data_IF_179374430165
#
_entry.id   IF_179374430165
#
_cell.length_a   1.000
_cell.length_b   1.000
_cell.length_c   1.000
_cell.angle_alpha   90.00
_cell.angle_beta   90.00
_cell.angle_gamma   90.00
#
_symmetry.space_group_name_H-M   'P 1'
#
loop_
_entity.id
_entity.type
_entity.pdbx_description
1 polymer ?
2 non-polymer ?
3 water ?
#
# COMPACT_ATOMS: atom_id res chain seq x y z
N UNK A 1 -32.59 5.57 -4.20
CA UNK A 1 -31.99 4.61 -3.28
C UNK A 1 -30.46 4.56 -3.43
N UNK A 2 -29.77 4.20 -2.36
CA UNK A 2 -28.32 4.00 -2.33
C UNK A 2 -27.98 2.55 -2.64
N UNK A 3 -26.79 2.29 -3.15
CA UNK A 3 -26.37 0.89 -3.32
C UNK A 3 -26.37 0.16 -1.99
N UNK A 4 -26.67 -1.14 -2.05
CA UNK A 4 -26.63 -1.95 -0.83
C UNK A 4 -25.24 -2.04 -0.25
N UNK A 5 -24.22 -2.05 -1.09
CA UNK A 5 -22.85 -2.26 -0.64
C UNK A 5 -21.97 -1.32 -1.41
N UNK A 6 -20.96 -0.78 -0.74
CA UNK A 6 -19.90 -0.03 -1.41
C UNK A 6 -18.59 -0.42 -0.76
N UNK A 7 -17.54 -0.42 -1.58
CA UNK A 7 -16.18 -0.71 -1.13
C UNK A 7 -15.27 0.13 -2.02
N UNK A 8 -14.80 1.26 -1.48
CA UNK A 8 -13.97 2.16 -2.29
C UNK A 8 -12.62 1.55 -2.65
N UNK A 9 -12.18 0.49 -1.96
CA UNK A 9 -10.98 -0.21 -2.42
C UNK A 9 -11.14 -0.74 -3.83
N UNK A 10 -12.36 -1.17 -4.20
CA UNK A 10 -12.58 -1.72 -5.54
C UNK A 10 -12.48 -0.66 -6.62
N UNK A 11 -12.54 0.61 -6.25
CA UNK A 11 -12.38 1.73 -7.18
C UNK A 11 -10.95 2.28 -7.16
N UNK A 12 -10.00 1.57 -6.56
CA UNK A 12 -8.61 2.03 -6.53
C UNK A 12 -8.38 3.31 -5.77
N UNK A 13 -9.24 3.62 -4.80
CA UNK A 13 -9.24 4.87 -4.06
C UNK A 13 -8.68 4.76 -2.65
N UNK A 14 -8.09 3.63 -2.27
CA UNK A 14 -7.65 3.37 -0.90
C UNK A 14 -6.21 2.88 -0.93
N UNK A 15 -5.31 3.58 -0.23
CA UNK A 15 -3.92 3.14 -0.18
C UNK A 15 -3.76 1.96 0.77
N UNK A 16 -2.52 1.47 0.86
CA UNK A 16 -2.21 0.36 1.75
C UNK A 16 -2.48 0.75 3.20
N UNK A 17 -2.95 -0.23 3.98
CA UNK A 17 -3.02 -0.11 5.44
C UNK A 17 -1.66 0.27 5.99
N UNK A 18 -1.63 1.29 6.85
CA UNK A 18 -0.43 1.77 7.51
C UNK A 18 -0.35 1.24 8.94
N UNK A 19 0.80 1.50 9.58
CA UNK A 19 1.10 0.98 10.91
C UNK A 19 1.54 2.13 11.80
N UNK A 20 0.65 2.57 12.70
CA UNK A 20 0.95 3.74 13.51
C UNK A 20 1.93 3.45 14.64
N UNK A 21 2.06 2.19 15.05
CA UNK A 21 3.03 1.95 16.11
C UNK A 21 2.64 2.65 17.40
N UNK A 22 3.65 3.03 18.18
CA UNK A 22 3.44 3.56 19.52
C UNK A 22 3.07 5.05 19.52
N UNK A 23 2.84 5.63 18.36
CA UNK A 23 2.47 7.04 18.23
C UNK A 23 0.96 7.09 18.01
N UNK A 24 0.24 7.79 18.90
CA UNK A 24 -1.19 7.90 18.74
C UNK A 24 -1.60 8.82 17.60
N UNK A 25 -1.26 8.45 16.37
CA UNK A 25 -1.51 9.30 15.21
C UNK A 25 -2.67 8.79 14.36
N UNK A 26 -3.58 7.98 14.92
CA UNK A 26 -4.67 7.47 14.11
C UNK A 26 -5.50 8.58 13.49
N UNK A 27 -5.66 9.71 14.19
CA UNK A 27 -6.34 10.86 13.60
C UNK A 27 -5.65 11.31 12.32
N UNK A 28 -4.32 11.22 12.28
CA UNK A 28 -3.59 11.66 11.10
C UNK A 28 -3.78 10.67 9.94
N UNK A 29 -3.73 9.38 10.23
CA UNK A 29 -3.97 8.38 9.19
C UNK A 29 -5.40 8.47 8.69
N UNK A 30 -6.35 8.65 9.59
CA UNK A 30 -7.74 8.82 9.16
C UNK A 30 -7.88 9.99 8.20
N UNK A 31 -7.24 11.13 8.54
CA UNK A 31 -7.37 12.33 7.72
C UNK A 31 -6.77 12.14 6.34
N UNK A 32 -5.50 11.70 6.25
CA UNK A 32 -4.88 11.51 4.95
C UNK A 32 -5.63 10.47 4.13
N UNK A 33 -6.12 9.41 4.80
CA UNK A 33 -6.85 8.37 4.09
C UNK A 33 -8.06 8.90 3.36
N UNK A 34 -8.84 9.76 4.04
CA UNK A 34 -10.00 10.37 3.39
C UNK A 34 -9.56 11.26 2.23
N UNK A 35 -8.47 12.03 2.40
CA UNK A 35 -8.00 12.90 1.32
C UNK A 35 -7.41 12.10 0.17
N UNK A 36 -6.73 10.98 0.46
CA UNK A 36 -6.15 10.18 -0.62
C UNK A 36 -7.20 9.80 -1.65
N UNK A 37 -8.41 9.49 -1.19
CA UNK A 37 -9.48 9.06 -2.08
C UNK A 37 -9.96 10.20 -2.96
N UNK A 38 -10.14 11.39 -2.39
CA UNK A 38 -10.54 12.54 -3.19
C UNK A 38 -9.48 12.86 -4.25
N UNK A 39 -8.20 12.69 -3.89
CA UNK A 39 -7.12 12.94 -4.83
C UNK A 39 -7.17 11.95 -5.98
N UNK A 40 -7.38 10.67 -5.68
CA UNK A 40 -7.48 9.66 -6.74
C UNK A 40 -8.62 9.97 -7.68
N UNK A 41 -9.77 10.35 -7.12
CA UNK A 41 -10.94 10.65 -7.93
C UNK A 41 -10.65 11.79 -8.88
N UNK A 42 -9.95 12.83 -8.40
CA UNK A 42 -9.70 14.02 -9.19
C UNK A 42 -8.57 13.83 -10.18
N UNK A 43 -7.49 13.15 -9.78
CA UNK A 43 -6.31 13.10 -10.62
C UNK A 43 -6.05 11.75 -11.27
N UNK A 44 -6.74 10.68 -10.86
CA UNK A 44 -6.44 9.35 -11.37
C UNK A 44 -5.24 8.68 -10.73
N UNK A 45 -4.53 9.37 -9.84
CA UNK A 45 -3.33 8.84 -9.21
C UNK A 45 -3.64 8.49 -7.77
N UNK A 46 -3.21 7.30 -7.35
CA UNK A 46 -3.33 6.89 -5.96
C UNK A 46 -1.98 7.12 -5.32
N UNK A 47 -1.92 8.01 -4.34
CA UNK A 47 -0.65 8.31 -3.69
C UNK A 47 -0.91 8.51 -2.20
N UNK A 48 -0.17 7.77 -1.38
CA UNK A 48 -0.29 7.95 0.06
C UNK A 48 0.13 9.35 0.44
N UNK A 49 -0.67 10.00 1.27
CA UNK A 49 -0.34 11.32 1.78
C UNK A 49 0.34 11.22 3.15
N UNK A 50 1.05 12.30 3.52
CA UNK A 50 1.98 12.23 4.66
C UNK A 50 1.26 12.44 5.98
N UNK A 51 1.01 11.34 6.69
CA UNK A 51 0.54 11.45 8.06
C UNK A 51 1.54 12.16 8.96
N UNK A 52 2.84 11.98 8.70
CA UNK A 52 3.87 12.62 9.52
C UNK A 52 3.81 14.13 9.38
N UNK A 53 3.54 14.62 8.16
CA UNK A 53 3.30 16.03 7.90
C UNK A 53 2.28 16.59 8.87
N UNK A 54 1.19 15.85 9.11
CA UNK A 54 0.14 16.32 10.01
C UNK A 54 0.61 16.26 11.46
N UNK A 55 1.22 15.15 11.85
CA UNK A 55 1.71 14.98 13.21
C UNK A 55 2.64 16.13 13.59
N UNK A 56 3.59 16.45 12.70
CA UNK A 56 4.64 17.44 12.95
C UNK A 56 4.17 18.89 12.80
N UNK A 57 3.18 19.14 11.94
CA UNK A 57 2.83 20.49 11.53
C UNK A 57 1.43 20.92 11.93
N UNK A 58 0.48 19.98 12.04
CA UNK A 58 -0.89 20.33 12.42
C UNK A 58 -0.98 20.17 13.93
N UNK A 59 -0.49 21.19 14.63
CA UNK A 59 -0.24 21.08 16.07
C UNK A 59 -1.10 22.03 16.88
N UNK A 60 -0.48 22.82 17.75
CA UNK A 60 -1.23 23.53 18.79
C UNK A 60 -2.36 24.38 18.22
N UNK A 61 -2.09 25.15 17.16
CA UNK A 61 -3.13 26.00 16.58
C UNK A 61 -4.37 25.21 16.16
N UNK A 62 -4.21 23.91 15.88
CA UNK A 62 -5.32 23.09 15.43
C UNK A 62 -5.86 22.19 16.54
N UNK A 63 -5.45 22.44 17.78
CA UNK A 63 -5.88 21.62 18.89
C UNK A 63 -5.31 20.21 18.88
N UNK A 64 -4.32 19.94 18.04
CA UNK A 64 -3.77 18.60 17.94
C UNK A 64 -2.50 18.45 18.78
N UNK A 65 -2.20 17.21 19.13
CA UNK A 65 -1.11 16.93 20.06
C UNK A 65 -0.14 15.88 19.50
N UNK A 66 0.03 15.84 18.18
CA UNK A 66 1.01 14.92 17.61
C UNK A 66 0.74 13.47 18.00
N UNK A 67 1.72 12.81 18.60
CA UNK A 67 1.54 11.41 18.98
C UNK A 67 0.61 11.22 20.16
N UNK A 68 0.12 12.29 20.78
CA UNK A 68 -0.83 12.16 21.87
C UNK A 68 -2.26 12.45 21.45
N UNK A 69 -2.54 12.51 20.16
CA UNK A 69 -3.91 12.57 19.67
C UNK A 69 -4.21 13.84 18.91
N UNK A 70 -5.37 13.83 18.27
CA UNK A 70 -5.78 14.95 17.46
C UNK A 70 -7.11 14.70 16.78
N UNK A 71 -7.45 15.61 15.87
CA UNK A 71 -8.74 15.66 15.20
C UNK A 71 -8.55 15.62 13.69
N UNK A 72 -9.40 14.84 13.02
CA UNK A 72 -9.36 14.82 11.56
C UNK A 72 -9.81 16.16 10.99
N UNK A 73 -10.81 16.79 11.59
CA UNK A 73 -11.37 18.02 11.00
C UNK A 73 -10.34 19.14 10.98
N UNK A 74 -9.61 19.33 12.09
CA UNK A 74 -8.59 20.36 12.14
C UNK A 74 -7.35 19.94 11.35
N UNK A 75 -7.11 18.63 11.22
CA UNK A 75 -6.12 18.19 10.25
C UNK A 75 -6.44 18.74 8.87
N UNK A 76 -7.70 18.57 8.41
CA UNK A 76 -8.12 19.11 7.12
C UNK A 76 -7.92 20.62 7.07
N UNK A 77 -8.34 21.33 8.14
CA UNK A 77 -8.17 22.78 8.18
C UNK A 77 -6.71 23.17 7.99
N UNK A 78 -5.79 22.45 8.64
CA UNK A 78 -4.37 22.69 8.44
C UNK A 78 -4.00 22.59 6.96
N UNK A 79 -4.47 21.54 6.28
CA UNK A 79 -4.14 21.37 4.87
C UNK A 79 -4.70 22.53 4.05
N UNK A 80 -5.91 23.00 4.40
CA UNK A 80 -6.47 24.19 3.75
C UNK A 80 -5.58 25.41 3.99
N UNK A 81 -5.27 25.70 5.26
CA UNK A 81 -4.43 26.84 5.60
C UNK A 81 -3.07 26.74 4.94
N UNK A 82 -2.47 25.54 4.98
CA UNK A 82 -1.11 25.34 4.50
C UNK A 82 -1.03 25.33 2.99
N UNK A 83 -2.17 25.25 2.31
CA UNK A 83 -2.24 25.14 0.85
C UNK A 83 -1.46 23.93 0.34
N UNK A 84 -1.43 22.86 1.13
CA UNK A 84 -0.91 21.60 0.63
C UNK A 84 -0.53 20.66 1.75
N UNK A 85 -0.27 19.42 1.35
CA UNK A 85 0.27 18.37 2.21
C UNK A 85 1.21 17.53 1.33
N UNK A 86 2.36 17.15 1.90
CA UNK A 86 3.35 16.40 1.14
C UNK A 86 2.92 14.95 0.93
N UNK A 87 3.49 14.33 -0.11
CA UNK A 87 3.33 12.89 -0.26
C UNK A 87 3.91 12.17 0.96
N UNK A 88 3.41 10.97 1.21
CA UNK A 88 4.04 10.13 2.22
C UNK A 88 5.46 9.73 1.81
N UNK A 89 5.71 9.53 0.52
CA UNK A 89 7.05 9.12 0.09
C UNK A 89 8.08 10.18 0.40
N UNK A 90 7.71 11.45 0.23
CA UNK A 90 8.64 12.54 0.47
C UNK A 90 8.77 12.90 1.94
N UNK A 91 7.81 12.45 2.75
CA UNK A 91 7.73 12.85 4.16
C UNK A 91 7.17 11.67 4.93
N UNK A 92 7.94 10.58 5.03
CA UNK A 92 7.39 9.30 5.49
C UNK A 92 7.24 9.26 7.01
N UNK A 93 6.51 8.23 7.45
CA UNK A 93 6.03 8.16 8.82
C UNK A 93 7.08 7.54 9.75
N UNK A 94 7.36 8.23 10.85
CA UNK A 94 8.39 7.80 11.78
C UNK A 94 7.85 7.44 13.15
N UNK A 95 6.53 7.52 13.36
CA UNK A 95 5.89 7.16 14.61
C UNK A 95 6.52 7.91 15.80
N UNK A 96 6.82 9.19 15.59
CA UNK A 96 7.26 10.03 16.69
C UNK A 96 7.06 11.49 16.32
N UNK A 97 7.03 12.35 17.34
CA UNK A 97 6.89 13.78 17.09
C UNK A 97 8.20 14.34 16.56
N UNK A 98 8.13 15.14 15.50
CA UNK A 98 9.30 15.77 14.93
C UNK A 98 9.01 17.23 14.62
N UNK A 99 10.06 17.94 14.21
CA UNK A 99 9.90 19.31 13.73
C UNK A 99 9.21 19.29 12.37
N UNK A 100 8.36 20.29 12.15
CA UNK A 100 7.64 20.39 10.89
C UNK A 100 8.62 20.55 9.73
N UNK A 101 8.57 19.61 8.78
CA UNK A 101 9.44 19.65 7.61
C UNK A 101 8.64 19.76 6.32
N UNK A 102 7.47 20.37 6.37
CA UNK A 102 6.69 20.58 5.16
C UNK A 102 7.50 21.34 4.10
N UNK A 103 7.39 20.87 2.86
CA UNK A 103 8.09 21.47 1.73
C UNK A 103 7.11 21.54 0.56
N UNK A 104 6.82 22.75 0.10
CA UNK A 104 5.96 22.89 -1.06
C UNK A 104 6.50 22.18 -2.30
N UNK A 105 7.79 21.85 -2.37
CA UNK A 105 8.33 21.09 -3.50
C UNK A 105 7.66 19.74 -3.68
N UNK A 106 7.16 19.16 -2.58
CA UNK A 106 6.71 17.78 -2.56
C UNK A 106 5.24 17.67 -2.25
N UNK A 107 4.53 18.79 -2.42
CA UNK A 107 3.08 18.81 -2.31
C UNK A 107 2.49 17.77 -3.24
N UNK A 108 1.63 16.93 -2.68
CA UNK A 108 0.94 15.93 -3.45
C UNK A 108 -0.58 16.08 -3.40
N UNK A 109 -1.10 16.97 -2.56
CA UNK A 109 -2.52 17.23 -2.51
C UNK A 109 -2.77 18.59 -1.87
N UNK A 110 -3.97 19.10 -2.08
CA UNK A 110 -4.51 20.26 -1.42
C UNK A 110 -5.83 19.84 -0.82
N UNK A 111 -6.44 20.75 -0.08
CA UNK A 111 -7.79 20.54 0.42
C UNK A 111 -8.56 21.85 0.26
N UNK A 112 -9.72 21.77 -0.37
CA UNK A 112 -10.55 22.94 -0.60
C UNK A 112 -11.48 23.25 0.57
N UNK A 113 -12.00 22.20 1.22
CA UNK A 113 -13.04 22.32 2.22
C UNK A 113 -13.20 20.96 2.88
N UNK A 114 -13.89 20.94 4.02
CA UNK A 114 -14.34 19.71 4.63
C UNK A 114 -15.75 19.92 5.15
N UNK A 115 -16.40 18.79 5.45
CA UNK A 115 -17.78 18.74 5.87
C UNK A 115 -17.89 17.82 7.09
N UNK A 116 -18.59 18.26 8.12
CA UNK A 116 -18.84 17.45 9.29
C UNK A 116 -20.26 16.90 9.26
N UNK A 117 -20.41 15.64 9.59
CA UNK A 117 -21.76 15.09 9.52
C UNK A 117 -22.42 15.08 10.91
N UNK A 118 -23.75 15.12 10.99
CA UNK A 118 -24.42 15.21 12.30
C UNK A 118 -24.20 13.97 13.15
N UNK A 119 -24.05 14.20 14.45
CA UNK A 119 -23.76 13.16 15.44
C UNK A 119 -24.74 12.01 15.37
N UNK A 120 -24.21 10.78 15.25
CA UNK A 120 -24.99 9.57 15.41
C UNK A 120 -25.83 9.15 14.21
N UNK A 121 -25.82 9.91 13.13
CA UNK A 121 -26.71 9.67 12.00
C UNK A 121 -26.05 8.66 11.07
N UNK A 122 -26.40 7.38 11.23
CA UNK A 122 -25.81 6.38 10.35
C UNK A 122 -26.45 6.41 8.98
N UNK A 123 -27.64 6.99 8.84
CA UNK A 123 -28.22 7.17 7.50
C UNK A 123 -27.45 8.23 6.73
N UNK A 124 -27.13 9.35 7.38
CA UNK A 124 -26.35 10.40 6.74
C UNK A 124 -24.94 9.89 6.44
N UNK A 125 -24.36 9.12 7.36
CA UNK A 125 -23.04 8.56 7.12
C UNK A 125 -23.05 7.64 5.90
N UNK A 126 -24.07 6.80 5.78
CA UNK A 126 -24.17 5.89 4.64
C UNK A 126 -24.23 6.67 3.33
N UNK A 127 -25.09 7.69 3.27
CA UNK A 127 -25.23 8.52 2.07
C UNK A 127 -23.90 9.18 1.70
N UNK A 128 -23.16 9.69 2.67
CA UNK A 128 -21.89 10.33 2.35
C UNK A 128 -20.89 9.30 1.81
N UNK A 129 -20.81 8.12 2.44
CA UNK A 129 -19.88 7.09 1.95
C UNK A 129 -20.23 6.68 0.52
N UNK A 130 -21.52 6.54 0.21
CA UNK A 130 -21.94 6.17 -1.14
C UNK A 130 -21.66 7.29 -2.14
N UNK A 131 -22.00 8.53 -1.79
CA UNK A 131 -22.04 9.65 -2.72
C UNK A 131 -20.80 10.54 -2.68
N UNK A 132 -19.96 10.43 -1.66
CA UNK A 132 -18.81 11.32 -1.55
C UNK A 132 -17.48 10.59 -1.54
N UNK A 133 -17.39 9.43 -0.88
CA UNK A 133 -16.14 8.70 -0.74
C UNK A 133 -15.89 8.28 0.70
N UNK A 134 -14.73 7.71 0.96
CA UNK A 134 -14.41 7.31 2.34
C UNK A 134 -14.55 8.48 3.30
N UNK A 135 -15.06 8.20 4.50
CA UNK A 135 -15.35 9.23 5.50
C UNK A 135 -14.52 8.99 6.74
N UNK A 136 -13.82 10.03 7.19
CA UNK A 136 -13.07 9.97 8.45
C UNK A 136 -14.05 9.93 9.61
N UNK A 137 -13.83 9.01 10.56
CA UNK A 137 -14.68 8.85 11.73
C UNK A 137 -13.81 8.48 12.92
N UNK A 138 -14.33 8.76 14.10
CA UNK A 138 -13.77 8.26 15.34
C UNK A 138 -14.59 7.06 15.80
N UNK A 139 -13.93 6.15 16.53
CA UNK A 139 -14.61 5.03 17.17
C UNK A 139 -14.09 4.90 18.60
N UNK A 140 -14.89 4.22 19.40
CA UNK A 140 -14.48 3.80 20.74
C UNK A 140 -13.72 2.50 20.60
N UNK A 141 -12.39 2.55 20.66
CA UNK A 141 -11.57 1.35 20.54
C UNK A 141 -10.98 0.88 21.88
N UNK A 142 -11.50 1.38 22.99
CA UNK A 142 -10.95 1.04 24.30
C UNK A 142 -11.56 -0.27 24.80
N UNK A 143 -11.32 -1.34 24.05
CA UNK A 143 -11.88 -2.64 24.42
C UNK A 143 -10.93 -3.74 23.97
N UNK A 144 -10.59 -4.70 24.84
CA UNK A 144 -9.75 -5.82 24.41
C UNK A 144 -10.30 -6.51 23.19
N UNK A 145 -11.62 -6.61 23.05
CA UNK A 145 -12.18 -7.24 21.86
C UNK A 145 -11.77 -6.51 20.59
N UNK A 146 -11.57 -5.20 20.65
CA UNK A 146 -11.16 -4.46 19.47
C UNK A 146 -9.74 -4.85 19.06
N UNK A 147 -8.78 -4.78 20.01
CA UNK A 147 -7.41 -5.22 19.75
C UNK A 147 -7.35 -6.68 19.33
N UNK A 148 -8.27 -7.50 19.82
CA UNK A 148 -8.24 -8.93 19.55
C UNK A 148 -9.05 -9.34 18.33
N UNK A 149 -9.73 -8.39 17.68
CA UNK A 149 -10.61 -8.73 16.56
C UNK A 149 -9.83 -9.38 15.42
N UNK A 150 -10.36 -10.49 14.89
CA UNK A 150 -9.76 -11.19 13.76
C UNK A 150 -10.62 -11.22 12.51
N UNK A 151 -11.93 -11.45 12.63
CA UNK A 151 -12.79 -11.55 11.46
C UNK A 151 -14.25 -11.38 11.89
N UNK A 152 -15.11 -11.11 10.92
CA UNK A 152 -16.54 -11.03 11.16
C UNK A 152 -17.02 -9.61 11.36
N UNK A 153 -18.29 -9.51 11.74
CA UNK A 153 -18.90 -8.23 12.09
C UNK A 153 -18.68 -7.99 13.57
N UNK A 154 -17.85 -7.01 13.88
CA UNK A 154 -17.49 -6.67 15.25
C UNK A 154 -18.66 -6.02 15.98
N UNK A 155 -19.07 -6.62 17.09
CA UNK A 155 -20.07 -6.05 17.98
C UNK A 155 -19.58 -6.24 19.40
N UNK A 156 -19.44 -5.14 20.14
CA UNK A 156 -18.95 -5.14 21.52
C UNK A 156 -20.02 -4.60 22.44
N UNK A 157 -20.63 -5.42 23.30
CA UNK A 157 -21.76 -4.92 24.11
C UNK A 157 -21.42 -3.72 24.97
N UNK A 158 -20.19 -3.63 25.47
CA UNK A 158 -19.80 -2.53 26.33
C UNK A 158 -19.30 -1.32 25.57
N UNK A 159 -19.39 -1.32 24.24
CA UNK A 159 -18.89 -0.20 23.46
C UNK A 159 -19.71 1.05 23.77
N UNK A 160 -19.08 2.21 23.70
CA UNK A 160 -19.76 3.48 23.94
C UNK A 160 -19.72 4.35 22.68
N UNK A 161 -20.48 5.43 22.72
CA UNK A 161 -20.51 6.36 21.60
C UNK A 161 -19.48 7.47 21.73
N UNK A 162 -18.63 7.44 22.76
CA UNK A 162 -17.54 8.39 22.91
C UNK A 162 -16.31 7.87 22.17
N UNK A 163 -15.77 8.68 21.26
CA UNK A 163 -14.73 8.19 20.35
C UNK A 163 -13.34 8.54 20.89
N UNK A 164 -12.37 7.69 20.54
CA UNK A 164 -11.00 7.89 20.99
C UNK A 164 -9.98 7.34 19.99
N UNK A 165 -10.39 6.89 18.82
CA UNK A 165 -9.47 6.28 17.86
C UNK A 165 -9.98 6.64 16.48
N UNK A 166 -9.17 7.32 15.68
CA UNK A 166 -9.58 7.68 14.34
C UNK A 166 -9.35 6.54 13.35
N UNK A 167 -10.37 6.30 12.51
CA UNK A 167 -10.32 5.29 11.47
C UNK A 167 -10.98 5.86 10.22
N UNK A 168 -11.09 5.03 9.18
CA UNK A 168 -11.60 5.49 7.88
C UNK A 168 -12.66 4.52 7.40
N UNK A 169 -13.90 5.00 7.27
CA UNK A 169 -14.97 4.19 6.69
C UNK A 169 -14.80 4.22 5.18
N UNK A 170 -14.39 3.09 4.60
CA UNK A 170 -14.24 2.98 3.15
C UNK A 170 -15.40 2.26 2.48
N UNK A 171 -16.43 1.89 3.23
CA UNK A 171 -17.60 1.29 2.62
C UNK A 171 -18.53 0.70 3.66
N UNK A 172 -19.49 -0.08 3.16
CA UNK A 172 -20.49 -0.71 3.99
C UNK A 172 -21.09 -1.87 3.22
N UNK A 173 -21.85 -2.68 3.95
CA UNK A 173 -22.54 -3.79 3.33
C UNK A 173 -23.24 -4.61 4.37
N UNK A 174 -23.45 -5.87 4.03
CA UNK A 174 -24.08 -6.82 4.94
C UNK A 174 -23.54 -8.21 4.67
N UNK A 175 -23.53 -9.03 5.70
CA UNK A 175 -23.20 -10.44 5.52
C UNK A 175 -24.37 -11.21 6.13
N UNK A 176 -25.20 -11.80 5.26
CA UNK A 176 -26.39 -12.52 5.70
C UNK A 176 -27.29 -11.66 6.56
N UNK A 177 -27.44 -10.39 6.19
CA UNK A 177 -28.32 -9.52 6.91
C UNK A 177 -27.69 -8.78 8.07
N UNK A 178 -26.48 -9.17 8.47
CA UNK A 178 -25.74 -8.45 9.50
C UNK A 178 -25.07 -7.26 8.84
N UNK A 179 -25.60 -6.07 9.07
CA UNK A 179 -25.07 -4.89 8.41
C UNK A 179 -23.78 -4.43 9.07
N UNK A 180 -22.85 -3.91 8.27
CA UNK A 180 -21.57 -3.48 8.80
C UNK A 180 -21.07 -2.25 8.05
N UNK A 181 -20.14 -1.56 8.72
CA UNK A 181 -19.25 -0.58 8.11
C UNK A 181 -17.93 -1.24 7.81
N UNK A 182 -17.38 -0.98 6.61
CA UNK A 182 -16.05 -1.44 6.25
C UNK A 182 -15.04 -0.37 6.68
N UNK A 183 -14.20 -0.69 7.66
CA UNK A 183 -13.35 0.27 8.34
C UNK A 183 -11.88 -0.04 8.08
N UNK A 184 -11.13 0.95 7.58
CA UNK A 184 -9.68 0.85 7.41
C UNK A 184 -8.99 1.32 8.69
N UNK A 185 -8.21 0.44 9.32
CA UNK A 185 -7.50 0.80 10.54
C UNK A 185 -6.07 1.20 10.19
N UNK A 186 -5.30 1.61 11.19
CA UNK A 186 -3.89 1.93 10.98
C UNK A 186 -3.03 1.16 11.97
N UNK A 187 -3.31 -0.12 12.11
CA UNK A 187 -2.51 -1.01 12.95
C UNK A 187 -1.81 -2.07 12.11
N UNK A 188 -1.55 -1.77 10.84
CA UNK A 188 -0.86 -2.70 9.95
C UNK A 188 -1.74 -3.83 9.47
N UNK A 189 -1.13 -4.68 8.62
CA UNK A 189 -1.88 -5.71 7.91
C UNK A 189 -2.28 -6.88 8.78
N UNK A 190 -1.62 -7.06 9.92
CA UNK A 190 -1.89 -8.25 10.73
C UNK A 190 -3.12 -8.09 11.61
N UNK A 191 -3.61 -6.87 11.79
CA UNK A 191 -4.86 -6.67 12.52
C UNK A 191 -6.05 -7.06 11.67
N UNK A 192 -6.99 -7.77 12.29
CA UNK A 192 -8.29 -8.00 11.68
C UNK A 192 -8.22 -8.66 10.32
N UNK A 193 -9.05 -8.18 9.40
CA UNK A 193 -9.07 -8.74 8.06
C UNK A 193 -8.16 -7.88 7.18
N UNK A 194 -6.88 -8.24 7.17
CA UNK A 194 -5.86 -7.57 6.36
C UNK A 194 -5.78 -6.08 6.70
N UNK A 195 -5.98 -5.75 7.96
CA UNK A 195 -5.92 -4.38 8.42
C UNK A 195 -7.27 -3.69 8.50
N UNK A 196 -8.34 -4.37 8.10
CA UNK A 196 -9.68 -3.81 8.11
C UNK A 196 -10.50 -4.47 9.21
N UNK A 197 -11.53 -3.75 9.67
CA UNK A 197 -12.49 -4.30 10.61
C UNK A 197 -13.88 -3.92 10.12
N UNK A 198 -14.78 -4.91 10.07
CA UNK A 198 -16.17 -4.66 9.73
C UNK A 198 -16.94 -4.46 11.03
N UNK A 199 -17.53 -3.29 11.21
CA UNK A 199 -18.14 -2.91 12.48
C UNK A 199 -19.66 -2.81 12.34
N UNK A 200 -20.36 -3.28 13.36
CA UNK A 200 -21.82 -3.34 13.34
C UNK A 200 -22.42 -2.01 12.91
N UNK A 201 -23.33 -2.08 11.92
CA UNK A 201 -23.99 -0.91 11.34
C UNK A 201 -25.48 -0.94 11.66
N UNK A 202 -26.06 0.25 11.84
CA UNK A 202 -27.46 0.42 12.21
C UNK A 202 -27.78 -0.32 13.51
N UNK A 203 -26.81 -0.30 14.44
CA UNK A 203 -26.99 -0.87 15.77
C UNK A 203 -26.80 0.22 16.81
N UNK A 204 -27.53 1.32 16.68
CA UNK A 204 -27.51 2.37 17.68
C UNK A 204 -26.23 3.18 17.77
N UNK A 205 -25.61 3.50 16.63
CA UNK A 205 -24.33 4.21 16.60
C UNK A 205 -23.25 3.44 17.35
N UNK A 206 -23.12 2.16 17.01
CA UNK A 206 -22.25 1.26 17.76
C UNK A 206 -20.80 1.73 17.72
N UNK A 207 -20.19 1.79 18.91
CA UNK A 207 -18.81 2.27 19.13
C UNK A 207 -18.61 3.70 18.66
N UNK A 208 -19.71 4.44 18.53
CA UNK A 208 -19.64 5.84 18.15
C UNK A 208 -19.17 6.08 16.74
N UNK A 209 -19.40 5.12 15.83
CA UNK A 209 -18.81 5.20 14.49
C UNK A 209 -19.34 6.42 13.75
N UNK A 210 -20.57 6.85 14.05
CA UNK A 210 -21.14 8.03 13.40
C UNK A 210 -21.19 9.23 14.33
N UNK A 211 -20.47 9.19 15.45
CA UNK A 211 -20.47 10.32 16.38
C UNK A 211 -19.81 11.55 15.78
N UNK A 212 -18.65 11.38 15.14
CA UNK A 212 -17.89 12.53 14.59
C UNK A 212 -17.30 12.19 13.23
N UNK A 213 -18.14 12.13 12.19
CA UNK A 213 -17.64 11.90 10.84
C UNK A 213 -17.36 13.19 10.10
N UNK A 214 -16.42 13.11 9.17
CA UNK A 214 -16.05 14.24 8.32
C UNK A 214 -15.24 13.76 7.13
N UNK A 215 -15.34 14.50 6.02
CA UNK A 215 -14.63 14.17 4.80
C UNK A 215 -14.18 15.45 4.12
N UNK A 216 -13.02 15.42 3.46
CA UNK A 216 -12.51 16.61 2.75
C UNK A 216 -12.88 16.59 1.28
N UNK A 217 -12.66 17.70 0.57
CA UNK A 217 -12.84 17.72 -0.87
C UNK A 217 -11.73 18.52 -1.52
N UNK A 218 -11.43 18.15 -2.76
CA UNK A 218 -10.51 18.88 -3.62
C UNK A 218 -11.29 19.27 -4.86
N UNK A 219 -11.64 20.55 -4.96
CA UNK A 219 -12.44 21.08 -6.05
C UNK A 219 -11.59 21.39 -7.28
N UNK A 220 -12.26 21.48 -8.43
CA UNK A 220 -11.57 21.84 -9.67
C UNK A 220 -10.94 23.22 -9.59
N UNK A 221 -11.67 24.20 -9.06
CA UNK A 221 -11.13 25.54 -8.92
C UNK A 221 -11.09 26.07 -7.50
N UNK B 1 27.18 4.94 -23.11
CA UNK B 1 27.45 4.69 -21.70
C UNK B 1 26.16 4.73 -20.89
N UNK B 2 26.10 3.98 -19.80
CA UNK B 2 24.90 3.89 -18.98
C UNK B 2 24.85 4.99 -17.92
N UNK B 3 23.64 5.37 -17.49
CA UNK B 3 23.53 6.31 -16.37
C UNK B 3 24.19 5.77 -15.11
N UNK B 4 24.80 6.69 -14.35
CA UNK B 4 25.44 6.35 -13.08
C UNK B 4 24.43 5.85 -12.06
N UNK B 5 23.21 6.41 -12.07
CA UNK B 5 22.16 6.11 -11.12
C UNK B 5 20.83 6.03 -11.84
N UNK B 6 19.98 5.10 -11.42
CA UNK B 6 18.63 4.94 -11.94
C UNK B 6 17.71 4.73 -10.74
N UNK B 7 16.52 5.33 -10.80
CA UNK B 7 15.48 5.15 -9.77
C UNK B 7 14.14 5.30 -10.47
N UNK B 8 13.50 4.17 -10.78
CA UNK B 8 12.25 4.20 -11.54
C UNK B 8 11.10 4.79 -10.74
N UNK B 9 11.22 4.90 -9.41
CA UNK B 9 10.21 5.60 -8.64
C UNK B 9 10.11 7.07 -9.07
N UNK B 10 11.22 7.65 -9.52
CA UNK B 10 11.21 9.04 -10.00
C UNK B 10 10.45 9.18 -11.30
N UNK B 11 10.19 8.09 -12.01
CA UNK B 11 9.42 8.13 -13.24
C UNK B 11 7.97 7.74 -13.01
N UNK B 12 7.53 7.65 -11.75
CA UNK B 12 6.17 7.27 -11.42
C UNK B 12 5.81 5.85 -11.81
N UNK B 13 6.78 4.95 -11.89
CA UNK B 13 6.59 3.61 -12.42
C UNK B 13 6.51 2.53 -11.34
N UNK B 14 6.46 2.89 -10.06
CA UNK B 14 6.53 1.93 -8.96
C UNK B 14 5.38 2.20 -8.02
N UNK B 15 4.54 1.19 -7.78
CA UNK B 15 3.43 1.34 -6.86
C UNK B 15 3.94 1.28 -5.42
N UNK B 16 3.02 1.52 -4.48
CA UNK B 16 3.35 1.47 -3.06
C UNK B 16 3.79 0.05 -2.64
N UNK B 17 4.77 -0.02 -1.73
CA UNK B 17 5.09 -1.28 -1.06
C UNK B 17 3.86 -1.97 -0.52
N UNK B 18 3.79 -3.27 -0.80
CA UNK B 18 2.81 -4.18 -0.25
C UNK B 18 3.42 -4.99 0.90
N UNK B 19 2.58 -5.78 1.57
CA UNK B 19 2.95 -6.52 2.77
C UNK B 19 2.46 -7.94 2.61
N UNK B 20 3.39 -8.88 2.36
CA UNK B 20 2.98 -10.24 2.04
C UNK B 20 2.51 -11.04 3.26
N UNK B 21 2.90 -10.63 4.46
CA UNK B 21 2.44 -11.36 5.63
C UNK B 21 3.00 -12.77 5.65
N UNK B 22 2.26 -13.69 6.25
CA UNK B 22 2.78 -15.04 6.46
C UNK B 22 2.64 -15.92 5.21
N UNK B 23 2.26 -15.33 4.08
CA UNK B 23 2.11 -16.05 2.82
C UNK B 23 3.38 -15.81 2.00
N UNK B 24 4.06 -16.89 1.64
CA UNK B 24 5.29 -16.76 0.87
C UNK B 24 5.02 -16.39 -0.58
N UNK B 25 4.48 -15.20 -0.80
CA UNK B 25 4.06 -14.77 -2.12
C UNK B 25 4.99 -13.72 -2.72
N UNK B 26 6.24 -13.63 -2.25
CA UNK B 26 7.14 -12.60 -2.76
C UNK B 26 7.32 -12.72 -4.26
N UNK B 27 7.35 -13.95 -4.78
CA UNK B 27 7.44 -14.15 -6.23
C UNK B 27 6.28 -13.47 -6.94
N UNK B 28 5.08 -13.47 -6.33
CA UNK B 28 3.92 -12.85 -6.96
C UNK B 28 4.01 -11.34 -6.93
N UNK B 29 4.45 -10.77 -5.80
CA UNK B 29 4.62 -9.32 -5.73
C UNK B 29 5.70 -8.85 -6.68
N UNK B 30 6.81 -9.60 -6.75
CA UNK B 30 7.87 -9.26 -7.71
C UNK B 30 7.33 -9.23 -9.15
N UNK B 31 6.53 -10.22 -9.53
CA UNK B 31 6.01 -10.25 -10.89
C UNK B 31 5.10 -9.07 -11.18
N UNK B 32 4.07 -8.85 -10.35
CA UNK B 32 3.17 -7.73 -10.63
C UNK B 32 3.94 -6.41 -10.61
N UNK B 33 4.93 -6.28 -9.73
CA UNK B 33 5.69 -5.05 -9.68
C UNK B 33 6.39 -4.74 -10.99
N UNK B 34 7.04 -5.74 -11.57
CA UNK B 34 7.67 -5.52 -12.87
C UNK B 34 6.65 -5.16 -13.92
N UNK B 35 5.50 -5.86 -13.93
CA UNK B 35 4.48 -5.58 -14.94
C UNK B 35 3.84 -4.22 -14.70
N UNK B 36 3.64 -3.84 -13.43
CA UNK B 36 3.07 -2.51 -13.15
C UNK B 36 3.87 -1.42 -13.84
N UNK B 37 5.20 -1.54 -13.86
CA UNK B 37 6.01 -0.50 -14.46
C UNK B 37 5.83 -0.48 -15.98
N UNK B 38 5.82 -1.64 -16.61
CA UNK B 38 5.59 -1.67 -18.06
C UNK B 38 4.22 -1.11 -18.41
N UNK B 39 3.22 -1.36 -17.57
CA UNK B 39 1.86 -0.86 -17.83
C UNK B 39 1.83 0.66 -17.74
N UNK B 40 2.47 1.23 -16.72
CA UNK B 40 2.56 2.69 -16.58
C UNK B 40 3.22 3.31 -17.80
N UNK B 41 4.32 2.71 -18.27
CA UNK B 41 5.03 3.25 -19.42
C UNK B 41 4.12 3.25 -20.64
N UNK B 42 3.34 2.19 -20.83
CA UNK B 42 2.53 2.08 -22.04
C UNK B 42 1.28 2.93 -21.98
N UNK B 43 0.60 2.97 -20.84
CA UNK B 43 -0.71 3.62 -20.76
C UNK B 43 -0.72 4.94 -20.02
N UNK B 44 0.36 5.29 -19.34
CA UNK B 44 0.39 6.49 -18.53
C UNK B 44 -0.28 6.34 -17.17
N UNK B 45 -0.90 5.21 -16.88
CA UNK B 45 -1.61 4.98 -15.63
C UNK B 45 -0.83 4.00 -14.76
N UNK B 46 -0.65 4.35 -13.48
CA UNK B 46 -0.01 3.47 -12.51
C UNK B 46 -1.10 2.81 -11.67
N UNK B 47 -1.14 1.48 -11.67
CA UNK B 47 -2.17 0.77 -10.91
C UNK B 47 -1.58 -0.53 -10.38
N UNK B 48 -1.81 -0.78 -9.07
CA UNK B 48 -1.37 -2.04 -8.48
C UNK B 48 -2.10 -3.21 -9.12
N UNK B 49 -1.34 -4.22 -9.52
CA UNK B 49 -1.89 -5.44 -10.09
C UNK B 49 -2.05 -6.51 -9.01
N UNK B 50 -2.89 -7.52 -9.29
CA UNK B 50 -3.33 -8.45 -8.25
C UNK B 50 -2.29 -9.54 -8.05
N UNK B 51 -1.47 -9.42 -7.01
CA UNK B 51 -0.63 -10.56 -6.62
C UNK B 51 -1.47 -11.77 -6.24
N UNK B 52 -2.64 -11.54 -5.63
CA UNK B 52 -3.50 -12.66 -5.25
C UNK B 52 -3.96 -13.45 -6.47
N UNK B 53 -4.22 -12.75 -7.58
CA UNK B 53 -4.51 -13.40 -8.85
C UNK B 53 -3.46 -14.45 -9.17
N UNK B 54 -2.19 -14.14 -8.96
CA UNK B 54 -1.12 -15.09 -9.27
C UNK B 54 -1.11 -16.25 -8.29
N UNK B 55 -1.20 -15.93 -6.99
CA UNK B 55 -1.20 -16.93 -5.94
C UNK B 55 -2.28 -17.98 -6.21
N UNK B 56 -3.48 -17.51 -6.56
CA UNK B 56 -4.64 -18.39 -6.70
C UNK B 56 -4.69 -19.11 -8.04
N UNK B 57 -4.15 -18.52 -9.09
CA UNK B 57 -4.42 -19.00 -10.44
C UNK B 57 -3.19 -19.51 -11.16
N UNK B 58 -2.01 -18.98 -10.84
CA UNK B 58 -0.77 -19.45 -11.48
C UNK B 58 -0.16 -20.50 -10.57
N UNK B 59 -0.69 -21.72 -10.72
CA UNK B 59 -0.47 -22.77 -9.72
C UNK B 59 0.25 -23.96 -10.37
N UNK B 60 -0.34 -25.15 -10.26
CA UNK B 60 0.43 -26.38 -10.35
C UNK B 60 1.15 -26.39 -11.69
N UNK B 61 0.42 -26.07 -12.75
CA UNK B 61 0.84 -26.01 -14.14
C UNK B 61 2.03 -25.07 -14.39
N UNK B 62 2.24 -24.09 -13.52
CA UNK B 62 3.36 -23.16 -13.66
C UNK B 62 4.46 -23.43 -12.63
N UNK B 63 4.44 -24.60 -12.01
CA UNK B 63 5.44 -24.94 -11.01
C UNK B 63 5.34 -24.13 -9.74
N UNK B 64 4.26 -23.39 -9.55
CA UNK B 64 4.11 -22.53 -8.39
C UNK B 64 3.26 -23.20 -7.31
N UNK B 65 3.49 -22.76 -6.08
CA UNK B 65 2.85 -23.38 -4.93
C UNK B 65 2.19 -22.34 -4.05
N UNK B 66 1.67 -21.27 -4.65
CA UNK B 66 0.90 -20.27 -3.91
C UNK B 66 1.71 -19.67 -2.77
N UNK B 67 1.18 -19.76 -1.56
CA UNK B 67 1.83 -19.21 -0.38
C UNK B 67 3.08 -19.97 0.04
N UNK B 68 3.41 -21.08 -0.62
CA UNK B 68 4.65 -21.78 -0.33
C UNK B 68 5.71 -21.54 -1.39
N UNK B 69 5.52 -20.56 -2.26
CA UNK B 69 6.57 -20.12 -3.16
C UNK B 69 6.20 -20.31 -4.62
N UNK B 70 7.03 -19.72 -5.48
CA UNK B 70 6.80 -19.77 -6.90
C UNK B 70 7.86 -18.98 -7.64
N UNK B 71 7.62 -18.79 -8.94
CA UNK B 71 8.57 -18.18 -9.86
C UNK B 71 7.93 -16.99 -10.57
N UNK B 72 8.72 -15.93 -10.73
CA UNK B 72 8.24 -14.78 -11.49
C UNK B 72 8.09 -15.10 -12.96
N UNK B 73 8.99 -15.91 -13.52
CA UNK B 73 8.95 -16.20 -14.94
C UNK B 73 7.67 -16.94 -15.32
N UNK B 74 7.29 -17.93 -14.52
CA UNK B 74 6.06 -18.68 -14.78
C UNK B 74 4.82 -17.89 -14.40
N UNK B 75 4.94 -16.95 -13.45
CA UNK B 75 3.89 -15.98 -13.24
C UNK B 75 3.63 -15.20 -14.53
N UNK B 76 4.69 -14.67 -15.15
CA UNK B 76 4.53 -13.97 -16.42
C UNK B 76 3.88 -14.87 -17.46
N UNK B 77 4.33 -16.12 -17.54
CA UNK B 77 3.77 -17.06 -18.51
C UNK B 77 2.27 -17.22 -18.28
N UNK B 78 1.85 -17.36 -17.02
CA UNK B 78 0.42 -17.44 -16.72
C UNK B 78 -0.31 -16.22 -17.28
N UNK B 79 0.23 -15.02 -17.05
CA UNK B 79 -0.44 -13.81 -17.51
C UNK B 79 -0.54 -13.79 -19.03
N UNK B 80 0.52 -14.25 -19.70
CA UNK B 80 0.49 -14.37 -21.17
C UNK B 80 -0.60 -15.35 -21.59
N UNK B 81 -0.57 -16.55 -21.02
CA UNK B 81 -1.55 -17.58 -21.34
C UNK B 81 -2.96 -17.11 -21.04
N UNK B 82 -3.14 -16.45 -19.88
CA UNK B 82 -4.46 -16.07 -19.39
C UNK B 82 -5.06 -14.89 -20.13
N UNK B 83 -4.27 -14.21 -20.97
CA UNK B 83 -4.72 -13.00 -21.65
C UNK B 83 -5.12 -11.91 -20.66
N UNK B 84 -4.55 -11.90 -19.46
CA UNK B 84 -4.77 -10.77 -18.58
C UNK B 84 -4.47 -11.11 -17.14
N UNK B 85 -4.45 -10.04 -16.33
CA UNK B 85 -4.39 -10.12 -14.88
C UNK B 85 -5.26 -9.01 -14.31
N UNK B 86 -6.00 -9.32 -13.26
CA UNK B 86 -6.89 -8.33 -12.67
C UNK B 86 -6.12 -7.26 -11.91
N UNK B 87 -6.77 -6.12 -11.74
CA UNK B 87 -6.28 -5.11 -10.81
C UNK B 87 -6.26 -5.69 -9.40
N UNK B 88 -5.36 -5.14 -8.58
CA UNK B 88 -5.38 -5.45 -7.15
C UNK B 88 -6.69 -4.99 -6.51
N UNK B 89 -7.24 -3.88 -7.02
CA UNK B 89 -8.48 -3.35 -6.48
C UNK B 89 -9.64 -4.35 -6.63
N UNK B 90 -9.70 -5.04 -7.77
CA UNK B 90 -10.77 -5.99 -8.00
C UNK B 90 -10.53 -7.34 -7.35
N UNK B 91 -9.28 -7.63 -6.98
CA UNK B 91 -8.87 -8.98 -6.58
C UNK B 91 -7.81 -8.84 -5.51
N UNK B 92 -8.21 -8.44 -4.30
CA UNK B 92 -7.23 -7.99 -3.30
C UNK B 92 -6.52 -9.13 -2.59
N UNK B 93 -5.45 -8.76 -1.90
CA UNK B 93 -4.52 -9.72 -1.34
C UNK B 93 -5.00 -10.18 0.04
N UNK B 94 -5.05 -11.49 0.22
CA UNK B 94 -5.56 -12.06 1.47
C UNK B 94 -4.51 -12.85 2.24
N UNK B 95 -3.27 -12.95 1.72
CA UNK B 95 -2.19 -13.67 2.40
C UNK B 95 -2.59 -15.11 2.73
N UNK B 96 -3.33 -15.74 1.82
CA UNK B 96 -3.60 -17.16 1.92
C UNK B 96 -3.98 -17.68 0.54
N UNK B 97 -3.90 -19.01 0.41
CA UNK B 97 -4.28 -19.68 -0.83
C UNK B 97 -5.79 -19.72 -0.96
N UNK B 98 -6.29 -19.39 -2.14
CA UNK B 98 -7.72 -19.44 -2.40
C UNK B 98 -7.94 -20.05 -3.77
N UNK B 99 -9.21 -20.30 -4.08
CA UNK B 99 -9.58 -20.73 -5.42
C UNK B 99 -9.42 -19.59 -6.39
N UNK B 100 -9.01 -19.91 -7.60
CA UNK B 100 -8.81 -18.89 -8.62
C UNK B 100 -10.11 -18.14 -8.90
N UNK B 101 -10.11 -16.83 -8.68
CA UNK B 101 -11.28 -15.98 -8.94
C UNK B 101 -11.02 -14.94 -10.02
N UNK B 102 -10.13 -15.27 -10.95
CA UNK B 102 -9.86 -14.35 -12.05
C UNK B 102 -11.15 -13.98 -12.76
N UNK B 103 -11.28 -12.70 -13.09
CA UNK B 103 -12.47 -12.16 -13.74
C UNK B 103 -11.99 -11.22 -14.83
N UNK B 104 -12.19 -11.61 -16.10
CA UNK B 104 -11.75 -10.77 -17.20
C UNK B 104 -12.38 -9.38 -17.20
N UNK B 105 -13.52 -9.21 -16.52
CA UNK B 105 -14.17 -7.89 -16.48
C UNK B 105 -13.29 -6.87 -15.77
N UNK B 106 -12.34 -7.31 -14.95
CA UNK B 106 -11.48 -6.42 -14.19
C UNK B 106 -10.04 -6.57 -14.61
N UNK B 107 -9.80 -7.09 -15.81
CA UNK B 107 -8.45 -7.10 -16.37
C UNK B 107 -7.88 -5.69 -16.35
N UNK B 108 -6.70 -5.54 -15.75
CA UNK B 108 -6.04 -4.26 -15.72
C UNK B 108 -4.69 -4.27 -16.44
N UNK B 109 -4.20 -5.44 -16.85
CA UNK B 109 -2.96 -5.48 -17.62
C UNK B 109 -2.91 -6.79 -18.39
N UNK B 110 -2.05 -6.79 -19.39
CA UNK B 110 -1.77 -7.97 -20.18
C UNK B 110 -0.26 -8.20 -20.15
N UNK B 111 0.21 -9.31 -20.69
CA UNK B 111 1.64 -9.50 -20.83
C UNK B 111 1.90 -10.17 -22.16
N UNK B 112 2.77 -9.58 -22.97
CA UNK B 112 3.10 -10.10 -24.29
C UNK B 112 4.19 -11.16 -24.24
N UNK B 113 5.18 -10.95 -23.38
CA UNK B 113 6.40 -11.75 -23.36
C UNK B 113 7.15 -11.41 -22.09
N UNK B 114 8.11 -12.26 -21.74
CA UNK B 114 9.10 -11.94 -20.74
C UNK B 114 10.44 -12.43 -21.23
N UNK B 115 11.48 -11.88 -20.61
CA UNK B 115 12.87 -12.14 -20.97
C UNK B 115 13.66 -12.44 -19.71
N UNK B 116 14.47 -13.49 -19.74
CA UNK B 116 15.37 -13.86 -18.66
C UNK B 116 16.79 -13.43 -18.99
N UNK B 117 17.52 -12.92 -17.99
CA UNK B 117 18.89 -12.44 -18.13
C UNK B 117 19.88 -13.50 -17.68
N UNK B 118 21.13 -13.45 -18.15
CA UNK B 118 22.10 -14.49 -17.78
C UNK B 118 22.47 -14.45 -16.30
N UNK B 119 22.61 -15.64 -15.73
CA UNK B 119 22.89 -15.81 -14.30
C UNK B 119 24.15 -15.04 -13.93
N UNK B 120 24.04 -14.18 -12.92
CA UNK B 120 25.20 -13.55 -12.31
C UNK B 120 25.78 -12.36 -13.05
N UNK B 121 25.23 -11.96 -14.19
CA UNK B 121 25.79 -10.87 -14.97
C UNK B 121 25.20 -9.55 -14.45
N UNK B 122 25.93 -8.91 -13.54
CA UNK B 122 25.46 -7.64 -12.99
C UNK B 122 25.63 -6.49 -13.96
N UNK B 123 26.51 -6.65 -14.96
CA UNK B 123 26.58 -5.67 -16.03
C UNK B 123 25.33 -5.73 -16.91
N UNK B 124 24.89 -6.94 -17.24
CA UNK B 124 23.68 -7.12 -18.04
C UNK B 124 22.45 -6.67 -17.26
N UNK B 125 22.40 -6.94 -15.95
CA UNK B 125 21.29 -6.47 -15.15
C UNK B 125 21.22 -4.95 -15.12
N UNK B 126 22.37 -4.30 -14.95
CA UNK B 126 22.41 -2.85 -14.93
C UNK B 126 21.87 -2.28 -16.24
N UNK B 127 22.31 -2.84 -17.37
CA UNK B 127 21.80 -2.41 -18.67
C UNK B 127 20.30 -2.58 -18.77
N UNK B 128 19.76 -3.70 -18.27
CA UNK B 128 18.32 -3.95 -18.34
C UNK B 128 17.54 -2.97 -17.46
N UNK B 129 18.00 -2.75 -16.22
CA UNK B 129 17.31 -1.80 -15.34
C UNK B 129 17.30 -0.41 -15.97
N UNK B 130 18.42 -0.01 -16.57
CA UNK B 130 18.50 1.31 -17.19
C UNK B 130 17.59 1.40 -18.40
N UNK B 131 17.62 0.38 -19.25
CA UNK B 131 17.02 0.47 -20.58
C UNK B 131 15.64 -0.18 -20.71
N UNK B 132 15.26 -1.06 -19.79
CA UNK B 132 13.99 -1.78 -19.92
C UNK B 132 13.00 -1.43 -18.84
N UNK B 133 13.46 -1.20 -17.62
CA UNK B 133 12.58 -0.92 -16.50
C UNK B 133 12.93 -1.81 -15.32
N UNK B 134 12.12 -1.75 -14.26
CA UNK B 134 12.35 -2.64 -13.11
C UNK B 134 12.39 -4.10 -13.51
N UNK B 135 13.32 -4.83 -12.90
CA UNK B 135 13.58 -6.22 -13.25
C UNK B 135 13.29 -7.09 -12.03
N UNK B 136 12.48 -8.12 -12.22
CA UNK B 136 12.21 -9.08 -11.16
C UNK B 136 13.43 -9.95 -10.93
N UNK B 137 13.78 -10.16 -9.65
CA UNK B 137 14.93 -11.00 -9.29
C UNK B 137 14.62 -11.74 -8.00
N UNK B 138 15.37 -12.81 -7.79
CA UNK B 138 15.41 -13.48 -6.51
C UNK B 138 16.66 -13.08 -5.75
N UNK B 139 16.56 -13.10 -4.42
CA UNK B 139 17.71 -12.90 -3.56
C UNK B 139 17.69 -13.97 -2.49
N UNK B 140 18.86 -14.18 -1.89
CA UNK B 140 18.99 -15.03 -0.72
C UNK B 140 18.67 -14.18 0.50
N UNK B 141 17.45 -14.32 1.01
CA UNK B 141 16.99 -13.57 2.17
C UNK B 141 16.95 -14.41 3.44
N UNK B 142 17.62 -15.56 3.47
CA UNK B 142 17.62 -16.45 4.63
C UNK B 142 18.71 -16.08 5.63
N UNK B 143 18.66 -14.84 6.11
CA UNK B 143 19.68 -14.37 7.05
C UNK B 143 19.05 -13.36 7.99
N UNK B 144 19.32 -13.45 9.30
CA UNK B 144 18.80 -12.46 10.25
C UNK B 144 19.10 -11.04 9.87
N UNK B 145 20.28 -10.77 9.29
CA UNK B 145 20.59 -9.41 8.87
C UNK B 145 19.58 -8.89 7.87
N UNK B 146 19.02 -9.77 7.04
CA UNK B 146 18.02 -9.31 6.08
C UNK B 146 16.74 -8.87 6.78
N UNK B 147 16.20 -9.73 7.65
CA UNK B 147 15.01 -9.37 8.40
C UNK B 147 15.22 -8.12 9.25
N UNK B 148 16.42 -7.94 9.78
CA UNK B 148 16.71 -6.83 10.70
C UNK B 148 17.25 -5.59 9.99
N UNK B 149 17.36 -5.61 8.67
CA UNK B 149 17.94 -4.49 7.94
C UNK B 149 17.14 -3.21 8.13
N UNK B 150 17.82 -2.10 8.42
CA UNK B 150 17.17 -0.80 8.60
C UNK B 150 17.61 0.21 7.55
N UNK B 151 18.90 0.31 7.26
CA UNK B 151 19.38 1.31 6.32
C UNK B 151 20.78 0.94 5.85
N UNK B 152 21.20 1.60 4.78
CA UNK B 152 22.55 1.45 4.27
C UNK B 152 22.63 0.48 3.12
N UNK B 153 23.88 0.24 2.71
CA UNK B 153 24.16 -0.72 1.65
C UNK B 153 24.32 -2.08 2.32
N UNK B 154 23.38 -2.97 2.06
CA UNK B 154 23.34 -4.26 2.71
C UNK B 154 24.43 -5.19 2.14
N UNK B 155 25.29 -5.70 3.02
CA UNK B 155 26.28 -6.70 2.64
C UNK B 155 26.30 -7.79 3.71
N UNK B 156 26.02 -9.03 3.31
CA UNK B 156 25.96 -10.13 4.26
C UNK B 156 27.00 -11.16 3.85
N UNK B 157 28.11 -11.28 4.58
CA UNK B 157 29.20 -12.17 4.14
C UNK B 157 28.77 -13.62 3.95
N UNK B 158 27.81 -14.10 4.73
CA UNK B 158 27.35 -15.47 4.64
C UNK B 158 26.25 -15.65 3.58
N UNK B 159 25.96 -14.61 2.82
CA UNK B 159 24.93 -14.70 1.79
C UNK B 159 25.40 -15.66 0.68
N UNK B 160 24.47 -16.37 0.05
CA UNK B 160 24.81 -17.27 -1.05
C UNK B 160 24.12 -16.79 -2.33
N UNK B 161 24.48 -17.44 -3.46
CA UNK B 161 23.91 -17.08 -4.75
C UNK B 161 22.64 -17.86 -5.06
N UNK B 162 22.19 -18.72 -4.15
CA UNK B 162 20.94 -19.46 -4.31
C UNK B 162 19.80 -18.60 -3.77
N UNK B 163 18.77 -18.39 -4.58
CA UNK B 163 17.72 -17.41 -4.29
C UNK B 163 16.52 -18.10 -3.67
N UNK B 164 15.80 -17.35 -2.84
CA UNK B 164 14.65 -17.91 -2.15
C UNK B 164 13.60 -16.86 -1.81
N UNK B 165 13.74 -15.63 -2.29
CA UNK B 165 12.81 -14.55 -1.96
C UNK B 165 12.71 -13.67 -3.19
N UNK B 166 11.51 -13.45 -3.72
CA UNK B 166 11.35 -12.60 -4.89
C UNK B 166 11.28 -11.13 -4.53
N UNK B 167 12.02 -10.30 -5.26
CA UNK B 167 12.01 -8.85 -5.06
C UNK B 167 12.04 -8.17 -6.42
N UNK B 168 12.10 -6.84 -6.41
CA UNK B 168 12.02 -6.02 -7.61
C UNK B 168 13.16 -5.01 -7.60
N UNK B 169 14.06 -5.09 -8.56
CA UNK B 169 15.11 -4.09 -8.71
C UNK B 169 14.51 -2.90 -9.45
N UNK B 170 14.33 -1.77 -8.75
CA UNK B 170 13.79 -0.57 -9.37
C UNK B 170 14.86 0.47 -9.68
N UNK B 171 16.13 0.16 -9.45
CA UNK B 171 17.20 1.07 -9.83
C UNK B 171 18.53 0.63 -9.25
N UNK B 172 19.48 1.55 -9.30
CA UNK B 172 20.82 1.30 -8.78
C UNK B 172 21.50 2.65 -8.58
N UNK B 173 22.64 2.61 -7.90
CA UNK B 173 23.43 3.81 -7.75
C UNK B 173 24.62 3.51 -6.86
N UNK B 174 25.18 4.57 -6.28
CA UNK B 174 26.26 4.41 -5.33
C UNK B 174 26.18 5.57 -4.34
N UNK B 175 26.57 5.30 -3.11
CA UNK B 175 26.64 6.36 -2.12
C UNK B 175 28.04 6.33 -1.52
N UNK B 176 28.81 7.36 -1.80
CA UNK B 176 30.18 7.49 -1.28
C UNK B 176 31.03 6.29 -1.64
N UNK B 177 30.88 5.79 -2.87
CA UNK B 177 31.70 4.73 -3.40
C UNK B 177 31.19 3.32 -3.21
N UNK B 178 30.19 3.10 -2.37
CA UNK B 178 29.56 1.79 -2.24
C UNK B 178 28.42 1.66 -3.25
N UNK B 179 28.62 0.80 -4.25
CA UNK B 179 27.63 0.58 -5.29
C UNK B 179 26.51 -0.31 -4.75
N UNK B 180 25.27 -0.04 -5.20
CA UNK B 180 24.13 -0.75 -4.67
C UNK B 180 23.06 -0.95 -5.74
N UNK B 181 22.21 -1.94 -5.50
CA UNK B 181 20.94 -2.10 -6.19
C UNK B 181 19.82 -1.57 -5.31
N UNK B 182 18.90 -0.82 -5.90
CA UNK B 182 17.72 -0.33 -5.19
C UNK B 182 16.60 -1.37 -5.31
N UNK B 183 16.25 -2.00 -4.20
CA UNK B 183 15.40 -3.18 -4.21
C UNK B 183 14.08 -2.91 -3.48
N UNK B 184 12.97 -3.10 -4.19
CA UNK B 184 11.65 -3.01 -3.59
C UNK B 184 11.28 -4.36 -2.99
N UNK B 185 11.02 -4.37 -1.68
CA UNK B 185 10.61 -5.57 -0.95
C UNK B 185 9.09 -5.57 -0.86
N UNK B 186 8.53 -6.62 -0.25
CA UNK B 186 7.09 -6.74 -0.02
C UNK B 186 6.79 -7.04 1.45
N UNK B 187 7.42 -6.26 2.34
CA UNK B 187 7.17 -6.31 3.78
C UNK B 187 6.71 -4.96 4.33
N UNK B 188 6.00 -4.17 3.53
CA UNK B 188 5.42 -2.93 4.03
C UNK B 188 6.44 -1.82 4.22
N UNK B 189 5.95 -0.70 4.77
CA UNK B 189 6.79 0.49 4.88
C UNK B 189 7.85 0.37 5.97
N UNK B 190 7.64 -0.49 6.97
CA UNK B 190 8.56 -0.53 8.10
C UNK B 190 9.78 -1.41 7.87
N UNK B 191 9.84 -2.14 6.77
CA UNK B 191 11.05 -2.86 6.43
C UNK B 191 12.05 -1.88 5.81
N UNK B 192 13.31 -1.97 6.25
CA UNK B 192 14.38 -1.24 5.60
C UNK B 192 14.13 0.24 5.49
N UNK B 193 14.47 0.81 4.33
CA UNK B 193 14.29 2.25 4.10
C UNK B 193 12.97 2.42 3.35
N UNK B 194 11.89 2.58 4.12
CA UNK B 194 10.54 2.75 3.57
C UNK B 194 10.17 1.62 2.63
N UNK B 195 10.55 0.40 3.01
CA UNK B 195 10.18 -0.79 2.25
C UNK B 195 11.20 -1.23 1.24
N UNK B 196 12.27 -0.47 1.07
CA UNK B 196 13.32 -0.78 0.12
C UNK B 196 14.58 -1.20 0.85
N UNK B 197 15.43 -1.95 0.14
CA UNK B 197 16.74 -2.32 0.65
C UNK B 197 17.74 -2.04 -0.45
N UNK B 198 18.82 -1.34 -0.11
CA UNK B 198 19.90 -1.10 -1.06
C UNK B 198 20.92 -2.20 -0.88
N UNK B 199 21.11 -3.02 -1.90
CA UNK B 199 21.93 -4.23 -1.79
C UNK B 199 23.21 -4.09 -2.59
N UNK B 200 24.31 -4.56 -2.01
CA UNK B 200 25.63 -4.44 -2.61
C UNK B 200 25.62 -4.87 -4.07
N UNK B 201 26.19 -4.03 -4.92
CA UNK B 201 26.25 -4.25 -6.36
C UNK B 201 27.70 -4.45 -6.79
N UNK B 202 27.90 -5.30 -7.79
CA UNK B 202 29.24 -5.62 -8.29
C UNK B 202 30.11 -6.21 -7.18
N UNK B 203 29.49 -7.02 -6.34
CA UNK B 203 30.21 -7.69 -5.27
C UNK B 203 30.05 -9.19 -5.44
N UNK B 204 30.32 -9.68 -6.64
CA UNK B 204 30.29 -11.11 -6.86
C UNK B 204 28.90 -11.73 -6.88
N UNK B 205 27.91 -11.04 -7.45
CA UNK B 205 26.53 -11.52 -7.46
C UNK B 205 26.04 -11.73 -6.02
N UNK B 206 26.22 -10.70 -5.20
CA UNK B 206 25.96 -10.80 -3.77
C UNK B 206 24.50 -11.17 -3.48
N UNK B 207 24.30 -12.17 -2.64
CA UNK B 207 22.97 -12.68 -2.30
C UNK B 207 22.21 -13.15 -3.54
N UNK B 208 22.92 -13.41 -4.63
CA UNK B 208 22.30 -13.95 -5.83
C UNK B 208 21.36 -12.99 -6.54
N UNK B 209 21.61 -11.69 -6.43
CA UNK B 209 20.66 -10.69 -6.94
C UNK B 209 20.52 -10.80 -8.44
N UNK B 210 21.57 -11.20 -9.15
CA UNK B 210 21.53 -11.34 -10.59
C UNK B 210 21.49 -12.80 -11.04
N UNK B 211 21.15 -13.74 -10.15
CA UNK B 211 21.09 -15.15 -10.51
C UNK B 211 19.93 -15.46 -11.46
N UNK B 212 18.74 -14.95 -11.16
CA UNK B 212 17.55 -15.22 -11.97
C UNK B 212 16.75 -13.93 -12.14
N UNK B 213 17.25 -13.02 -12.98
CA UNK B 213 16.51 -11.81 -13.29
C UNK B 213 15.63 -12.01 -14.51
N UNK B 214 14.53 -11.29 -14.54
CA UNK B 214 13.62 -11.37 -15.68
C UNK B 214 12.70 -10.17 -15.69
N UNK B 215 12.25 -9.78 -16.89
CA UNK B 215 11.35 -8.63 -17.01
C UNK B 215 10.30 -8.89 -18.09
N UNK B 216 9.07 -8.42 -17.89
CA UNK B 216 8.01 -8.62 -18.88
C UNK B 216 7.87 -7.44 -19.81
N UNK B 217 7.09 -7.57 -20.88
CA UNK B 217 6.80 -6.45 -21.76
C UNK B 217 5.34 -6.51 -22.16
N UNK B 218 4.79 -5.33 -22.44
CA UNK B 218 3.44 -5.18 -22.99
C UNK B 218 3.63 -4.46 -24.33
N UNK B 219 3.52 -5.20 -25.42
CA UNK B 219 3.74 -4.63 -26.76
C UNK B 219 2.48 -3.94 -27.28
N UNK B 220 2.69 -3.08 -28.27
CA UNK B 220 1.57 -2.40 -28.90
C UNK B 220 0.65 -3.40 -29.61
X LIG C 1 -16.75 12.80 22.27
X LIG C 1 -16.14 15.19 22.41
X LIG C 1 -16.21 16.18 21.25
X LIG C 1 -15.36 15.71 20.10
X LIG C 1 -14.69 13.59 21.18
X LIG C 1 -14.02 14.55 18.81
X LIG C 1 -15.61 17.62 18.49
X LIG C 1 -14.46 18.62 18.62
X LIG C 1 -14.57 19.75 17.62
X LIG C 1 -13.79 21.88 18.49
X LIG C 1 -11.47 22.70 17.95
X LIG C 1 -12.96 23.08 18.09
X LIG C 1 -11.23 21.33 18.59
X LIG C 1 -10.51 23.82 18.46
X LIG C 1 -13.13 13.52 18.23
X LIG C 1 -13.30 13.03 16.94
X LIG C 1 -12.45 12.07 16.45
X LIG C 1 -11.41 11.56 17.22
X LIG C 1 -11.24 12.06 18.53
X LIG C 1 -12.11 13.04 19.02
X LIG C 1 -12.14 20.22 18.00
X LIG C 1 -9.25 13.06 20.15
X LIG C 1 -8.11 12.83 21.13
X LIG C 1 -7.78 15.31 21.28
X LIG C 1 -6.43 16.08 21.59
X LIG C 1 -5.49 15.03 22.21
X LIG C 1 -6.35 13.83 22.57
X LIG C 1 -10.50 10.50 16.64
X LIG C 1 -17.98 13.14 23.08
X LIG C 1 -10.71 24.11 19.94
X LIG C 1 -10.69 25.11 17.65
X LIG C 1 -14.68 14.55 20.07
X LIG C 1 -10.49 9.38 17.39
X LIG C 1 -10.86 10.14 15.46
X LIG C 1 -9.26 10.88 16.55
X LIG C 1 -14.29 15.65 18.11
X LIG C 1 -15.13 16.35 18.93
X LIG C 1 -13.47 20.73 17.65
X LIG C 1 -15.89 13.80 21.96
X LIG C 1 -7.47 13.92 21.61
X LIG C 1 -14.37 19.05 19.98
X LIG C 1 -16.55 11.65 21.89
X LIG C 1 -7.81 11.69 21.44
X LIG C 1 -9.15 23.39 18.30
X LIG C 1 -9.96 11.49 19.60
X LIG D 1 18.72 -21.91 -7.65
X LIG D 1 17.34 -23.52 -8.96
X LIG D 1 16.80 -23.17 -10.34
X LIG D 1 15.88 -21.99 -10.24
X LIG D 1 16.30 -21.62 -7.82
X LIG D 1 14.72 -20.28 -9.47
X LIG D 1 15.00 -21.82 -12.59
X LIG D 1 13.75 -22.67 -12.74
X LIG D 1 13.24 -22.73 -14.16
X LIG D 1 11.95 -24.66 -14.86
X LIG D 1 9.44 -24.52 -14.89
X LIG D 1 10.69 -25.00 -15.62
X LIG D 1 9.77 -24.24 -13.40
X LIG D 1 8.19 -25.49 -15.12
X LIG D 1 14.10 -19.22 -8.66
X LIG D 1 13.99 -17.91 -9.10
X LIG D 1 13.40 -16.95 -8.29
X LIG D 1 12.92 -17.28 -7.03
X LIG D 1 13.04 -18.62 -6.59
X LIG D 1 13.62 -19.56 -7.42
X LIG D 1 10.98 -23.28 -13.20
X LIG D 1 11.29 -20.44 -5.55
X LIG D 1 10.61 -21.23 -4.41
X LIG D 1 9.55 -22.63 -6.16
X LIG D 1 8.51 -23.80 -6.04
X LIG D 1 7.94 -23.69 -4.66
X LIG D 1 9.08 -23.12 -3.82
X LIG D 1 12.28 -16.24 -6.15
X LIG D 1 19.92 -22.71 -8.02
X LIG D 1 8.27 -26.74 -14.26
X LIG D 1 8.02 -25.86 -16.58
X LIG D 1 15.64 -21.29 -9.10
X LIG D 1 12.84 -16.21 -4.91
X LIG D 1 12.40 -15.01 -6.62
X LIG D 1 10.98 -16.43 -5.97
X LIG D 1 14.39 -20.37 -10.77
X LIG D 1 15.13 -21.43 -11.21
X LIG D 1 11.89 -23.31 -14.34
X LIG D 1 17.51 -22.33 -8.11
X LIG D 1 9.80 -22.25 -4.76
X LIG D 1 14.05 -23.98 -12.23
X LIG D 1 18.82 -20.91 -6.96
X LIG D 1 10.82 -20.95 -3.23
X LIG D 1 7.00 -24.79 -14.72
X LIG D 1 12.45 -19.14 -5.03
#
# INVERSE_FOLDING_TARGET
ILPDSVDWREKGCVTEVKYQGSCGASWAFSAVGALEAQLKLKTGKLVSLSAQNLVDCSTEKYGNKGCNGGFMTTAFQYIIDNKGIDSDASYPYKAMDQKCQYDSKYRAATCSKYTELPYGREDVLKEAVANKGPVSVGVDARHPSFFLYRSGVYYEPSCTQNVNHGVLVVGYGDLNGKEYWLVKNSWGHNFGEEGYIRMARNKGNHCGIASFPSYPEILQGGG
ILPDSVDWREKGCVTEVKYQGSCGASWAFSAVGALEAQLKLKTGKLVSLSAQNLVDCSTEKYGNKGCNGGFMTTAFQYIIDNKGIDSDASYPYKAMDQKCQYDSKYRAATCSKYTELPYGREDVLKEAVANKGPVSVGVDARHPSFFLYRSGVYYEPSCTQNVNHGVLVVGYGDLNGKEYWLVKNSWGHNFGEEGYIRMARNKGNHCGIASFPSYPEILQGGG
BC7 C1 C4 C5 C6 C8 C9 C12 C13 C15 C17 C19 C18 C20 C22 C23 C24 C25 C26 C27 C28 C21 C30 C31 C34 C35 C36 C37 C38 C43 C44 C45 C7 F39 F40 F41 N10 N11 N16 N3 N33 O14 O2 O32 O42 S29
BC7 C1 C4 C5 C6 C8 C9 C12 C13 C15 C17 C19 C18 C20 C22 C23 C24 C25 C26 C27 C28 C21 C30 C31 C34 C35 C36 C37 C38 C43 C44 C45 C7 F39 F40 F41 N10 N11 N16 N3 N33 O14 O2 O32 O42 S29
#
